data_IF_486915549897
#
_entry.id   IF_486915549897
#
_cell.length_a   1.000
_cell.length_b   1.000
_cell.length_c   1.000
_cell.angle_alpha   90.00
_cell.angle_beta   90.00
_cell.angle_gamma   90.00
#
_symmetry.space_group_name_H-M   'P 1'
#
loop_
_entity.id
_entity.type
_entity.pdbx_description
1 polymer ?
#
# COMPACT_ATOMS: atom_id res chain seq x y z
N UNK A 1 38.74 -35.14 -28.86
CA UNK A 1 38.94 -34.03 -27.17
C UNK A 1 38.50 -32.52 -27.83
N UNK A 2 38.83 -31.61 -28.45
CA UNK A 2 38.43 -30.10 -29.07
C UNK A 2 36.55 -29.94 -28.78
N UNK A 3 35.98 -30.78 -29.58
CA UNK A 3 34.70 -30.77 -29.91
C UNK A 3 34.25 -31.28 -28.67
N UNK A 4 34.58 -31.97 -27.74
CA UNK A 4 34.14 -32.07 -26.35
C UNK A 4 34.21 -30.94 -25.37
N UNK A 5 35.36 -30.48 -25.51
CA UNK A 5 35.70 -29.27 -24.86
C UNK A 5 35.09 -27.84 -24.83
N UNK A 6 34.23 -27.95 -26.46
CA UNK A 6 34.20 -26.64 -27.09
C UNK A 6 32.25 -27.17 -26.40
N UNK A 7 31.67 -28.31 -26.44
CA UNK A 7 30.25 -28.52 -26.14
C UNK A 7 30.12 -28.28 -24.09
N UNK A 8 31.21 -28.53 -23.55
CA UNK A 8 31.50 -29.01 -21.88
C UNK A 8 31.76 -27.28 -21.76
N UNK A 9 32.04 -26.04 -22.53
CA UNK A 9 32.52 -24.86 -22.13
C UNK A 9 31.13 -24.11 -22.32
N UNK A 10 30.35 -24.70 -23.37
CA UNK A 10 29.13 -24.08 -23.96
C UNK A 10 27.90 -24.67 -22.85
N UNK A 11 28.04 -25.19 -22.31
CA UNK A 11 27.22 -26.09 -21.28
C UNK A 11 27.47 -25.25 -20.04
N UNK A 12 28.81 -24.71 -19.39
CA UNK A 12 28.90 -23.73 -18.42
C UNK A 12 28.69 -22.54 -18.55
N UNK A 13 28.84 -22.07 -19.59
CA UNK A 13 28.45 -20.51 -20.27
C UNK A 13 26.67 -20.45 -20.45
N UNK A 14 26.18 -21.61 -20.25
CA UNK A 14 24.31 -21.43 -20.21
C UNK A 14 23.76 -21.74 -18.58
N UNK A 15 24.86 -21.78 -17.52
CA UNK A 15 24.09 -22.15 -16.12
C UNK A 15 23.89 -21.08 -15.01
N UNK A 16 24.06 -20.04 -15.42
CA UNK A 16 24.70 -19.15 -14.22
C UNK A 16 23.88 -17.38 -14.54
N UNK A 17 23.12 -17.55 -15.90
CA UNK A 17 22.75 -16.49 -15.73
C UNK A 17 21.34 -15.72 -15.36
N UNK A 18 20.35 -15.55 -15.11
CA UNK A 18 18.83 -15.36 -14.53
C UNK A 18 18.63 -16.07 -13.45
N UNK A 19 18.96 -16.77 -12.51
CA UNK A 19 18.28 -17.19 -11.97
C UNK A 19 18.12 -16.13 -10.40
N UNK A 20 19.69 -15.56 -10.55
CA UNK A 20 19.63 -14.82 -9.48
C UNK A 20 18.98 -13.30 -9.35
N UNK A 21 18.37 -13.24 -10.96
CA UNK A 21 17.67 -11.64 -11.26
C UNK A 21 16.41 -12.33 -10.98
N UNK A 22 15.93 -13.53 -10.88
CA UNK A 22 14.73 -13.75 -10.56
C UNK A 22 14.23 -13.64 -9.19
N UNK A 23 15.27 -13.92 -8.36
CA UNK A 23 15.33 -14.20 -6.44
C UNK A 23 15.36 -12.48 -6.16
N UNK A 24 16.25 -11.79 -7.23
CA UNK A 24 16.55 -10.64 -6.93
C UNK A 24 15.03 -9.80 -6.98
N UNK A 25 14.02 -9.66 -8.42
CA UNK A 25 13.14 -9.28 -8.39
C UNK A 25 12.10 -9.67 -7.85
N UNK A 26 12.05 -10.56 -7.25
CA UNK A 26 10.80 -11.29 -6.37
C UNK A 26 10.87 -10.64 -5.28
N UNK A 27 12.32 -10.53 -4.39
CA UNK A 27 12.25 -9.71 -2.79
C UNK A 27 12.56 -8.56 -3.14
N UNK A 28 12.17 -8.08 -4.32
CA UNK A 28 11.97 -6.23 -4.65
C UNK A 28 10.75 -6.36 -4.69
N UNK A 29 9.76 -7.06 -5.32
CA UNK A 29 8.62 -6.93 -5.22
C UNK A 29 7.70 -7.28 -3.92
N UNK A 30 8.22 -7.88 -3.05
CA UNK A 30 7.90 -8.29 -1.65
C UNK A 30 8.15 -7.52 -0.93
N UNK A 31 9.33 -6.26 -1.67
CA UNK A 31 9.76 -5.20 -0.07
C UNK A 31 8.71 -4.13 -0.59
N UNK A 32 8.69 -3.75 -1.63
CA UNK A 32 7.61 -3.00 -2.71
C UNK A 32 6.05 -3.11 -1.73
N UNK A 33 5.95 -4.27 -2.08
CA UNK A 33 4.57 -4.70 -0.87
C UNK A 33 4.24 -4.19 0.56
N UNK A 34 5.28 -4.71 1.18
CA UNK A 34 5.42 -4.20 2.67
C UNK A 34 5.69 -2.94 2.70
N UNK A 35 5.96 -2.14 1.52
CA UNK A 35 5.94 -1.10 2.25
C UNK A 35 4.43 -0.31 1.55
N UNK A 36 3.87 -0.74 0.57
CA UNK A 36 2.58 -0.52 0.64
C UNK A 36 1.54 -0.34 1.75
N UNK A 37 2.03 -2.21 2.54
CA UNK A 37 1.00 -2.55 3.53
C UNK A 37 1.33 -1.59 4.65
N UNK A 38 2.92 -0.98 4.86
CA UNK A 38 2.86 0.00 5.73
C UNK A 38 2.65 1.56 5.72
N UNK A 39 2.56 2.14 4.33
CA UNK A 39 1.35 3.13 4.88
C UNK A 39 0.01 3.23 4.79
N UNK A 40 -0.22 2.05 4.71
CA UNK A 40 -1.72 2.00 4.83
C UNK A 40 -1.63 1.65 6.61
N UNK A 41 -0.93 1.19 7.13
CA UNK A 41 -1.17 0.85 8.71
C UNK A 41 -1.18 2.51 8.99
N UNK A 42 -0.04 3.22 8.74
CA UNK A 42 0.28 4.58 9.33
C UNK A 42 -1.54 5.29 8.81
N UNK A 43 -2.08 4.93 8.10
CA UNK A 43 -3.57 5.81 7.73
C UNK A 43 -4.21 5.42 9.06
N UNK A 44 -4.37 4.68 9.06
CA UNK A 44 -5.13 3.74 10.36
C UNK A 44 -4.98 3.79 11.37
N UNK A 45 -3.14 4.19 11.81
CA UNK A 45 -2.87 4.51 13.14
C UNK A 45 -3.61 6.30 13.62
N UNK A 46 -3.45 7.41 12.17
CA UNK A 46 -3.78 8.14 12.31
C UNK A 46 -5.17 8.74 12.49
N UNK A 47 -6.23 7.56 12.69
CA UNK A 47 -7.48 8.12 12.67
C UNK A 47 -7.92 7.62 14.43
N UNK A 48 -7.41 7.50 15.10
CA UNK A 48 -7.94 7.57 16.61
C UNK A 48 -7.77 9.16 16.85
N UNK A 49 -6.35 9.67 16.75
CA UNK A 49 -6.19 10.87 16.93
C UNK A 49 -7.00 11.85 16.09
N UNK A 50 -7.59 11.93 14.80
CA UNK A 50 -7.98 12.22 14.16
C UNK A 50 -9.48 12.33 14.98
N UNK A 51 -10.16 11.06 15.47
CA UNK A 51 -11.25 10.98 15.64
C UNK A 51 -11.51 11.81 17.34
N UNK A 52 -10.04 11.58 17.88
CA UNK A 52 -10.27 11.94 19.39
C UNK A 52 -10.24 13.58 19.03
N UNK A 53 -9.45 14.43 18.62
CA UNK A 53 -9.58 15.54 17.94
C UNK A 53 -10.91 16.17 17.43
N UNK A 54 -11.40 15.48 16.57
CA UNK A 54 -12.42 16.00 16.55
C UNK A 54 -13.65 15.82 16.92
N UNK A 55 -13.70 15.30 17.58
CA UNK A 55 -14.71 14.66 19.00
C UNK A 55 -14.88 15.39 19.94
N UNK A 56 -13.71 16.74 20.05
CA UNK A 56 -13.87 17.53 21.24
C UNK A 56 -14.72 18.58 20.36
N UNK A 57 -14.84 18.54 19.34
CA UNK A 57 -15.97 19.72 18.76
C UNK A 57 -17.49 19.30 18.91
N UNK A 58 -17.80 19.99 20.22
CA UNK A 58 -19.20 19.34 20.44
C UNK A 58 -20.37 19.23 19.48
N UNK A 59 -20.59 20.02 18.59
CA UNK A 59 -21.43 20.48 17.40
C UNK A 59 -21.22 19.07 16.22
N UNK A 60 -20.03 18.83 16.32
CA UNK A 60 -19.35 17.77 15.17
C UNK A 60 -20.92 16.46 14.38
N UNK A 61 -21.05 15.86 13.10
CA UNK A 61 -21.70 15.01 13.30
C UNK A 61 -21.36 14.06 13.30
N UNK A 62 -22.01 13.37 14.24
CA UNK A 62 -21.40 11.74 14.45
C UNK A 62 -21.52 11.00 13.12
N UNK A 63 -22.69 11.11 12.72
CA UNK A 63 -22.68 9.48 11.57
C UNK A 63 -21.52 10.13 10.44
N UNK A 64 -20.61 11.54 10.37
CA UNK A 64 -19.45 11.01 9.73
C UNK A 64 -18.21 10.35 10.50
N UNK A 65 -18.22 10.81 11.95
CA UNK A 65 -17.10 10.01 12.58
C UNK A 65 -17.48 8.65 13.07
N UNK A 66 -18.80 8.00 13.38
CA UNK A 66 -18.83 6.70 12.80
C UNK A 66 -18.44 5.91 11.72
N UNK A 67 -18.78 6.49 10.76
CA UNK A 67 -18.50 5.99 9.07
C UNK A 67 -16.67 5.55 8.87
N UNK A 68 -16.00 6.72 9.85
CA UNK A 68 -14.65 7.04 9.57
C UNK A 68 -14.17 5.66 10.59
N UNK A 69 -15.05 5.43 11.64
CA UNK A 69 -14.02 4.48 12.54
C UNK A 69 -14.89 3.23 11.76
N UNK A 70 -16.01 2.90 11.28
CA UNK A 70 -16.08 1.55 10.58
C UNK A 70 -15.10 1.58 9.77
N UNK A 71 -15.63 2.21 9.09
CA UNK A 71 -14.11 2.20 7.84
C UNK A 71 -12.71 1.53 8.48
N UNK A 72 -12.37 2.37 8.89
CA UNK A 72 -10.86 1.65 9.66
C UNK A 72 -11.07 0.41 10.15
N UNK A 73 -12.10 0.53 11.41
CA UNK A 73 -12.42 -0.89 11.82
C UNK A 73 -12.25 -2.48 10.48
N UNK A 74 -12.81 -1.76 9.36
CA UNK A 74 -12.85 -2.80 8.10
C UNK A 74 -11.31 -2.77 7.75
N UNK A 75 -10.98 -2.10 7.03
CA UNK A 75 -9.75 -1.65 6.58
C UNK A 75 -8.31 -2.61 7.18
N UNK A 76 -8.60 -2.51 9.02
CA UNK A 76 -7.72 -3.02 9.68
C UNK A 76 -7.58 -4.83 9.72
N UNK A 77 -9.19 -5.08 8.96
CA UNK A 77 -9.81 -6.86 9.84
C UNK A 77 -9.17 -7.41 8.79
N UNK A 78 -8.83 -6.61 8.03
CA UNK A 78 -8.06 -8.25 6.71
C UNK A 78 -6.81 -8.37 6.87
N UNK A 79 -6.61 -9.41 7.19
CA UNK A 79 -5.15 -9.73 7.25
C UNK A 79 -4.62 -9.67 5.90
N UNK A 80 -3.84 -9.13 5.22
CA UNK A 80 -2.84 -9.49 3.76
C UNK A 80 -2.03 -10.74 4.42
N UNK A 81 -1.91 -11.55 4.21
CA UNK A 81 -1.55 -12.79 4.37
C UNK A 81 -1.15 -12.66 2.57
N UNK A 82 0.37 -13.85 2.47
CA UNK A 82 0.63 -14.40 0.96
C UNK A 82 0.00 -14.63 0.32
N UNK A 83 -1.10 -15.61 1.04
CA UNK A 83 -2.39 -16.57 0.28
C UNK A 83 -3.42 -15.30 -0.26
N UNK A 84 -3.74 -14.07 0.42
CA UNK A 84 -4.49 -13.51 0.11
C UNK A 84 -3.70 -12.64 -1.43
N UNK A 85 -2.89 -12.29 -1.51
CA UNK A 85 -2.38 -12.11 -3.10
C UNK A 85 -2.40 -13.10 -3.81
N UNK A 86 -2.91 -14.00 -4.08
CA UNK A 86 -2.49 -15.22 -4.56
C UNK A 86 -4.58 -15.49 -4.93
N UNK A 87 -5.51 -15.04 -3.96
CA UNK A 87 -7.08 -14.58 -3.94
C UNK A 87 -7.16 -13.29 -4.81
N UNK A 88 -7.69 -13.51 -5.74
CA UNK A 88 -8.33 -12.11 -6.38
C UNK A 88 -9.52 -11.63 -5.63
N UNK A 89 -10.39 -12.57 -5.31
CA UNK A 89 -11.65 -11.84 -4.52
C UNK A 89 -11.14 -11.40 -3.11
N UNK A 90 -10.03 -12.25 -2.54
CA UNK A 90 -9.48 -11.43 -1.11
C UNK A 90 -8.97 -10.67 -1.27
N UNK A 91 -8.19 -10.62 -2.28
CA UNK A 91 -7.27 -9.13 -2.73
C UNK A 91 -8.34 -8.13 -3.19
N UNK A 92 -9.27 -8.20 -3.81
CA UNK A 92 -10.68 -7.14 -4.31
C UNK A 92 -11.19 -6.37 -2.78
N UNK A 93 -11.60 -7.41 -2.18
CA UNK A 93 -12.22 -6.92 -0.73
C UNK A 93 -11.32 -5.91 -0.19
N UNK A 94 -9.65 -6.62 0.25
CA UNK A 94 -8.82 -5.78 0.66
C UNK A 94 -8.64 -4.11 0.36
N UNK A 95 -9.11 -3.97 -1.43
CA UNK A 95 -8.51 -2.83 -1.56
C UNK A 95 -9.78 -2.07 -1.65
N UNK A 96 -10.92 -2.75 -2.01
CA UNK A 96 -12.18 -2.11 -1.30
C UNK A 96 -12.58 -1.43 -0.20
N UNK A 97 -11.94 -1.93 0.95
CA UNK A 97 -11.88 -1.35 2.06
C UNK A 97 -10.63 -0.68 2.17
N UNK A 98 -9.65 -0.34 1.93
CA UNK A 98 -8.88 0.62 1.79
C UNK A 98 -9.41 1.91 1.01
N UNK A 99 -10.06 1.82 0.17
CA UNK A 99 -10.47 2.88 -0.55
C UNK A 99 -12.08 3.20 0.24
N UNK A 100 -12.48 2.66 0.67
CA UNK A 100 -13.93 2.63 1.57
C UNK A 100 -13.24 4.11 2.67
N UNK A 101 -12.15 3.45 3.72
CA UNK A 101 -11.49 4.26 4.58
C UNK A 101 -11.01 5.33 4.00
N UNK A 102 -10.30 5.74 2.43
CA UNK A 102 -9.78 7.04 2.20
C UNK A 102 -11.05 7.94 1.81
N UNK A 103 -12.02 7.35 1.11
CA UNK A 103 -13.10 8.05 1.05
C UNK A 103 -13.77 8.72 2.51
N UNK A 104 -14.20 7.86 3.69
CA UNK A 104 -14.53 8.75 5.09
C UNK A 104 -13.88 9.30 4.93
N UNK A 105 -12.41 9.03 5.33
CA UNK A 105 -11.54 10.26 5.77
C UNK A 105 -12.00 11.76 4.63
N UNK A 106 -11.70 11.59 3.12
CA UNK A 106 -11.97 12.77 2.77
C UNK A 106 -13.13 13.51 2.49
N UNK A 107 -13.98 12.69 3.02
CA UNK A 107 -15.65 13.44 3.47
C UNK A 107 -15.38 14.09 4.60
N UNK A 108 -15.06 13.11 5.75
CA UNK A 108 -14.66 13.91 7.14
C UNK A 108 -13.74 15.62 7.09
N UNK A 109 -12.91 15.58 5.97
CA UNK A 109 -11.97 16.61 6.00
C UNK A 109 -13.15 17.59 4.85
N UNK A 110 -13.67 17.36 4.34
CA UNK A 110 -14.67 18.23 3.37
C UNK A 110 -15.70 19.04 4.36
N UNK A 111 -16.18 17.73 4.92
CA UNK A 111 -17.06 18.30 6.53
C UNK A 111 -16.28 19.31 7.44
N UNK A 112 -15.24 19.16 7.66
CA UNK A 112 -14.63 20.06 9.09
C UNK A 112 -14.33 21.18 8.66
N UNK A 113 -14.25 21.69 6.87
CA UNK A 113 -14.43 23.18 6.64
C UNK A 113 -15.60 23.84 6.95
N UNK A 114 -16.72 23.29 7.29
CA UNK A 114 -17.33 23.82 7.88
C UNK A 114 -17.87 24.09 9.01
N UNK A 115 -16.23 23.69 10.25
CA UNK A 115 -16.13 24.53 11.93
C UNK A 115 -15.16 24.77 11.80
N UNK A 116 -15.12 26.07 12.26
CA UNK A 116 -14.01 26.95 11.95
C UNK A 116 -13.09 27.05 13.24
N UNK A 117 -13.54 26.15 14.51
CA UNK A 117 -12.85 25.95 15.30
C UNK A 117 -11.83 24.71 15.10
N UNK A 118 -12.31 24.13 14.15
CA UNK A 118 -11.59 22.30 14.02
C UNK A 118 -10.22 23.16 12.69
N UNK A 119 -11.32 23.94 12.01
CA UNK A 119 -10.21 24.72 10.81
C UNK A 119 -8.98 25.17 11.52
N UNK A 120 -9.21 25.99 12.95
CA UNK A 120 -8.41 26.77 14.03
C UNK A 120 -7.23 25.71 14.45
N UNK A 121 -7.74 24.52 14.78
CA UNK A 121 -7.10 23.81 15.65
C UNK A 121 -5.87 23.28 15.26
N UNK A 122 -4.27 23.51 15.72
CA UNK A 122 -3.66 22.82 15.30
C UNK A 122 -3.09 21.18 15.00
N UNK A 123 -3.70 21.35 16.38
CA UNK A 123 -3.52 19.39 16.05
C UNK A 123 -3.84 18.82 15.43
N UNK A 124 -5.41 19.44 14.98
CA UNK A 124 -6.13 19.01 13.59
C UNK A 124 -5.64 19.23 12.58
N UNK A 125 -4.84 20.56 12.36
CA UNK A 125 -4.06 20.69 10.63
C UNK A 125 -3.10 19.76 10.88
N UNK A 126 -2.06 19.67 11.80
CA UNK A 126 -1.01 18.72 11.61
C UNK A 126 -1.41 17.55 11.44
N UNK A 127 -2.72 16.71 11.54
CA UNK A 127 -2.91 15.14 11.72
C UNK A 127 -3.47 15.06 10.17
N UNK A 128 -4.20 16.78 9.43
CA UNK A 128 -4.58 16.42 8.48
C UNK A 128 -3.13 16.44 7.44
N UNK A 129 -2.09 17.26 7.79
CA UNK A 129 -0.94 17.13 6.81
C UNK A 129 -0.30 16.02 6.90
N UNK A 130 -0.53 15.53 7.95
CA UNK A 130 0.36 13.49 8.12
C UNK A 130 -0.33 12.83 7.40
N UNK A 131 -2.00 12.92 7.05
CA UNK A 131 -2.98 12.38 6.51
C UNK A 131 -2.45 12.30 4.78
N UNK A 132 -2.71 13.60 4.70
CA UNK A 132 -2.57 14.25 2.95
C UNK A 132 -1.31 13.54 2.61
N UNK A 133 -0.25 13.39 3.58
CA UNK A 133 1.39 13.11 3.40
C UNK A 133 1.27 11.44 3.04
N UNK A 134 0.62 10.88 4.00
CA UNK A 134 0.03 9.47 3.88
C UNK A 134 -0.50 9.01 2.54
N UNK A 135 -1.57 9.95 2.45
CA UNK A 135 -1.91 9.72 0.97
C UNK A 135 -0.99 9.33 -0.29
N UNK A 136 -0.58 10.26 0.17
CA UNK A 136 0.89 10.76 -1.17
C UNK A 136 1.68 9.49 -1.43
N UNK A 137 2.25 8.88 -0.22
CA UNK A 137 3.22 7.90 0.18
C UNK A 137 2.27 6.52 -0.26
N UNK A 138 0.97 6.28 0.01
CA UNK A 138 0.51 5.54 -0.92
C UNK A 138 0.67 4.63 -2.18
N UNK A 139 0.54 6.38 -2.32
CA UNK A 139 -0.10 6.81 -4.34
C UNK A 139 1.64 5.94 -4.37
N UNK A 140 2.54 6.76 -3.91
CA UNK A 140 4.08 6.52 -4.34
C UNK A 140 4.52 5.40 -4.18
N UNK A 141 3.92 4.52 -3.44
CA UNK A 141 4.31 3.08 -2.61
C UNK A 141 3.32 1.88 -3.73
N UNK A 142 2.30 2.34 -3.97
CA UNK A 142 2.00 1.35 -5.25
C UNK A 142 2.42 1.60 -6.26
N UNK A 143 2.60 2.58 -6.89
CA UNK A 143 3.17 2.43 -8.16
C UNK A 143 4.47 2.13 -8.17
N UNK A 144 5.73 2.33 -6.90
CA UNK A 144 6.83 1.18 -7.72
C UNK A 144 6.47 0.23 -7.16
N UNK A 145 5.78 -0.58 -6.54
CA UNK A 145 5.08 -1.70 -6.43
C UNK A 145 4.54 -2.12 -7.79
N UNK A 146 3.81 -1.79 -8.11
CA UNK A 146 3.59 -1.91 -10.21
C UNK A 146 4.80 -2.09 -10.79
N UNK A 147 5.84 -1.40 -10.57
CA UNK A 147 7.32 -1.08 -11.54
C UNK A 147 8.12 -2.08 -11.21
N UNK A 148 7.67 -2.47 -9.87
CA UNK A 148 8.53 -4.18 -9.33
C UNK A 148 8.25 -5.26 -9.95
N UNK A 149 6.88 -5.65 -9.91
CA UNK A 149 6.16 -6.41 -10.49
C UNK A 149 6.53 -6.29 -12.35
N UNK A 150 6.22 -5.02 -12.65
CA UNK A 150 6.70 -4.87 -13.88
C UNK A 150 7.74 -5.40 -14.48
N UNK A 151 8.97 -5.37 -14.09
CA UNK A 151 10.27 -5.62 -13.97
C UNK A 151 10.45 -7.13 -13.52
N UNK A 152 9.79 -8.10 -12.74
CA UNK A 152 9.57 -9.20 -12.65
C UNK A 152 8.70 -10.03 -13.70
N UNK A 153 7.90 -9.12 -13.97
CA UNK A 153 7.11 -9.73 -15.09
C UNK A 153 7.64 -9.96 -17.00
N UNK A 154 8.70 -8.87 -17.01
CA UNK A 154 9.50 -8.77 -17.91
C UNK A 154 10.39 -9.95 -17.75
N UNK A 155 10.75 -9.87 -17.45
CA UNK A 155 12.60 -11.47 -16.85
C UNK A 155 11.38 -12.29 -17.14
N UNK A 156 10.19 -12.57 -16.39
CA UNK A 156 9.38 -14.03 -16.52
C UNK A 156 9.08 -14.30 -17.73
N UNK A 157 9.25 -13.37 -18.54
CA UNK A 157 8.11 -13.89 -19.66
C UNK A 157 9.50 -13.11 -21.26
N UNK A 158 10.57 -13.01 -20.42
CA UNK A 158 11.78 -12.74 -21.67
C UNK A 158 12.54 -13.96 -21.82
N UNK A 159 13.16 -14.31 -23.15
CA UNK A 159 13.71 -15.34 -23.75
C UNK A 159 15.33 -14.69 -24.25
N UNK A 160 16.50 -15.12 -24.08
CA UNK A 160 16.80 -16.26 -23.01
C UNK A 160 16.92 -14.96 -21.16
N UNK A 161 16.34 -15.63 -20.47
CA UNK A 161 16.48 -15.13 -19.13
C UNK A 161 18.04 -15.24 -18.77
#
# INVERSE_FOLDING_TARGET
MKRWFIVLVSVFALSGCGYNDFQRLDEQAKAAWSEVLNQYQRRADLVPNIVATVKGEAAFEQETLTRVIEARAKATSIQVTPETLNDPAAFEKFQAAQGELSGALSRLMVTVEQYPNLKANQGFSDLRVQLEGTENRITVARNRYIEAIQAYNVLARSFPS
#
